data_IF_466674203658
#
_entry.id   IF_466674203658
#
_cell.length_a   1.000
_cell.length_b   1.000
_cell.length_c   1.000
_cell.angle_alpha   90.00
_cell.angle_beta   90.00
_cell.angle_gamma   90.00
#
_symmetry.space_group_name_H-M   'P 1'
#
loop_
_entity.id
_entity.type
_entity.pdbx_description
1 polymer ?
#
# COMPACT_ATOMS: atom_id res chain seq x y z
N UNK A 1 38.85 -27.48 31.21
CA UNK A 1 37.05 -27.37 31.28
C UNK A 1 36.70 -26.06 30.82
N UNK A 2 36.58 -25.45 29.80
CA UNK A 2 36.61 -24.30 29.67
C UNK A 2 34.89 -24.01 28.91
N UNK A 3 34.29 -23.26 30.02
CA UNK A 3 32.89 -22.87 29.46
C UNK A 3 32.81 -22.17 28.56
N UNK A 4 32.41 -22.55 27.31
CA UNK A 4 32.28 -21.01 26.09
C UNK A 4 30.81 -20.80 26.04
N UNK A 5 30.25 -19.35 26.95
CA UNK A 5 29.21 -18.76 26.65
C UNK A 5 28.69 -18.63 25.29
N UNK A 6 27.30 -19.46 24.58
CA UNK A 6 26.94 -19.09 23.81
C UNK A 6 25.92 -17.80 23.97
N UNK A 7 26.28 -16.79 23.00
CA UNK A 7 25.67 -15.84 22.65
C UNK A 7 25.22 -16.28 20.98
N UNK A 8 23.73 -16.83 21.07
CA UNK A 8 23.07 -16.29 20.43
C UNK A 8 22.66 -15.08 19.25
N UNK A 9 24.05 -15.00 18.49
CA UNK A 9 23.37 -13.53 17.23
C UNK A 9 22.74 -14.03 16.82
N UNK A 10 21.93 -13.04 16.99
CA UNK A 10 20.15 -12.78 16.07
C UNK A 10 20.35 -12.27 14.81
N UNK A 11 21.08 -13.01 13.79
CA UNK A 11 21.51 -12.10 12.34
C UNK A 11 19.82 -11.48 12.12
N UNK A 12 19.51 -10.15 11.99
CA UNK A 12 19.25 -9.21 11.95
C UNK A 12 19.40 -9.47 10.18
N UNK A 13 18.47 -9.35 9.24
CA UNK A 13 19.61 -9.13 8.29
C UNK A 13 19.88 -7.99 7.97
N UNK A 14 20.98 -7.55 7.29
CA UNK A 14 21.43 -6.54 7.12
C UNK A 14 20.74 -5.95 5.88
N UNK A 15 19.86 -5.20 5.89
CA UNK A 15 19.15 -4.18 4.99
C UNK A 15 20.28 -3.40 4.90
N UNK A 16 20.57 -3.29 3.56
CA UNK A 16 21.56 -2.36 2.86
C UNK A 16 20.52 -1.05 2.89
N UNK A 17 20.89 0.00 3.22
CA UNK A 17 20.52 1.48 3.84
C UNK A 17 19.99 2.02 2.49
N UNK A 18 19.19 1.41 1.22
CA UNK A 18 18.58 2.08 0.26
C UNK A 18 17.59 2.68 0.48
N UNK A 19 17.27 4.29 0.40
CA UNK A 19 16.38 4.91 0.81
C UNK A 19 14.98 4.48 0.11
N UNK A 20 14.29 4.06 1.44
CA UNK A 20 13.06 3.15 1.04
C UNK A 20 12.23 4.37 0.05
N UNK A 21 11.62 3.46 -1.04
CA UNK A 21 11.23 4.50 -2.11
C UNK A 21 9.86 4.58 -1.19
N UNK A 22 9.36 5.62 -1.39
CA UNK A 22 8.14 6.05 -0.50
C UNK A 22 6.60 6.23 -1.40
N UNK A 23 7.00 6.35 -2.73
CA UNK A 23 5.52 6.46 -3.82
C UNK A 23 6.45 4.90 -4.85
N UNK A 24 6.40 3.77 -4.48
CA UNK A 24 6.90 2.57 -5.07
C UNK A 24 5.45 2.62 -6.20
N UNK A 25 5.93 2.20 -7.57
CA UNK A 25 4.89 2.28 -8.37
C UNK A 25 5.17 0.55 -9.41
N UNK A 26 3.82 -0.05 -9.61
CA UNK A 26 3.61 -0.84 -10.99
C UNK A 26 3.26 -0.44 -11.91
N UNK A 27 3.17 -1.54 -13.28
CA UNK A 27 2.21 -1.31 -14.17
C UNK A 27 1.24 -2.78 -14.41
N UNK A 28 0.29 -2.26 -14.64
CA UNK A 28 -0.67 -3.74 -15.11
C UNK A 28 -1.56 -3.23 -16.67
N UNK A 29 -1.55 -4.17 -17.33
CA UNK A 29 -2.76 -4.37 -18.47
C UNK A 29 -4.04 -4.74 -17.89
N UNK A 30 -5.31 -3.52 -18.10
CA UNK A 30 -6.43 -3.88 -17.90
C UNK A 30 -6.95 -5.23 -19.21
N UNK A 31 -7.37 -6.01 -18.41
CA UNK A 31 -7.94 -7.18 -18.94
C UNK A 31 -9.19 -7.02 -19.36
N UNK A 32 -9.67 -8.16 -20.30
CA UNK A 32 -10.83 -8.18 -20.88
C UNK A 32 -12.28 -8.37 -19.88
N UNK A 33 -11.68 -9.44 -18.96
CA UNK A 33 -12.25 -9.85 -18.31
C UNK A 33 -13.20 -9.09 -16.80
N UNK A 34 -12.24 -7.93 -16.85
CA UNK A 34 -12.62 -7.04 -15.43
C UNK A 34 -13.22 -5.54 -16.45
N UNK A 35 -13.48 -5.77 -17.37
CA UNK A 35 -13.93 -4.62 -18.29
C UNK A 35 -15.83 -4.88 -18.20
N UNK A 36 -16.23 -3.59 -18.27
CA UNK A 36 -18.00 -3.62 -18.10
C UNK A 36 -18.26 -3.67 -19.70
N UNK A 37 -19.85 -3.95 -20.09
CA UNK A 37 -19.95 -3.61 -21.49
C UNK A 37 -19.92 -2.50 -22.22
N UNK A 38 -19.40 -1.26 -21.56
CA UNK A 38 -18.95 0.06 -22.79
C UNK A 38 -16.99 -0.18 -22.56
N UNK A 39 -16.65 -1.20 -22.45
CA UNK A 39 -14.95 -1.40 -22.84
C UNK A 39 -14.15 -0.93 -20.86
N UNK A 40 -14.70 -0.46 -20.61
CA UNK A 40 -13.89 0.15 -19.26
C UNK A 40 -13.51 -0.83 -18.05
N UNK A 41 -12.67 -0.49 -17.35
CA UNK A 41 -12.53 -1.24 -16.28
C UNK A 41 -13.37 -0.90 -15.13
N UNK A 42 -14.17 -2.34 -14.58
CA UNK A 42 -15.84 -2.20 -13.75
C UNK A 42 -15.24 -1.24 -12.58
N UNK A 43 -15.71 -0.78 -12.25
CA UNK A 43 -15.26 0.46 -10.75
C UNK A 43 -15.70 -0.82 -9.45
N UNK A 44 -15.72 -1.82 -9.67
CA UNK A 44 -15.44 -2.73 -8.38
C UNK A 44 -14.22 -4.14 -8.73
N UNK A 45 -13.07 -3.66 -10.19
CA UNK A 45 -12.24 -4.24 -10.07
C UNK A 45 -11.17 -2.81 -10.19
N UNK A 46 -11.56 -2.11 -9.78
CA UNK A 46 -10.31 -0.66 -9.61
C UNK A 46 -9.52 -1.14 -8.16
N UNK A 47 -10.76 -1.61 -7.29
CA UNK A 47 -10.12 -1.76 -5.83
C UNK A 47 -9.22 -3.25 -5.70
N UNK A 48 -9.58 -4.36 -6.82
CA UNK A 48 -8.41 -5.55 -7.02
C UNK A 48 -7.32 -5.46 -7.12
N UNK A 49 -7.45 -3.97 -8.46
CA UNK A 49 -6.06 -3.33 -8.95
C UNK A 49 -5.03 -2.74 -7.83
N UNK A 50 -5.83 -1.60 -7.07
CA UNK A 50 -4.78 -1.14 -6.01
C UNK A 50 -4.25 -1.97 -5.18
N UNK A 51 -5.38 -2.96 -4.80
CA UNK A 51 -4.61 -4.02 -3.30
C UNK A 51 -3.47 -4.65 -3.95
N UNK A 52 -3.75 -5.12 -5.10
CA UNK A 52 -2.22 -6.31 -5.90
C UNK A 52 -1.26 -5.35 -6.15
N UNK A 53 -1.65 -4.22 -6.36
CA UNK A 53 -0.26 -3.59 -6.61
C UNK A 53 0.47 -3.13 -5.05
N UNK A 54 -0.36 -2.72 -4.11
CA UNK A 54 0.05 -2.55 -2.79
C UNK A 54 0.92 -4.16 -2.30
N UNK A 55 0.41 -4.79 -2.64
CA UNK A 55 0.78 -5.89 -2.09
C UNK A 55 2.06 -6.11 -3.12
N UNK A 56 2.43 -6.44 -4.05
CA UNK A 56 3.68 -6.19 -5.19
C UNK A 56 4.13 -5.12 -4.41
N UNK A 57 4.02 -3.72 -3.73
CA UNK A 57 4.94 -2.63 -3.45
C UNK A 57 5.42 -3.15 -2.27
N UNK A 58 4.36 -4.53 -1.52
CA UNK A 58 5.45 -4.45 -0.22
C UNK A 58 6.22 -5.29 -0.56
N UNK A 59 6.35 -6.55 -1.31
CA UNK A 59 7.20 -7.42 -1.36
C UNK A 59 8.08 -7.25 -1.79
N UNK A 60 8.23 -6.16 -3.62
CA UNK A 60 9.63 -5.68 -4.57
C UNK A 60 10.35 -4.60 -3.96
N UNK A 61 9.26 -4.04 -3.26
CA UNK A 61 10.06 -2.47 -2.77
C UNK A 61 10.63 -2.13 -1.43
N UNK A 62 9.75 -3.30 -0.29
CA UNK A 62 9.86 -2.78 1.07
C UNK A 62 10.35 -4.46 1.51
N UNK A 63 10.57 -5.61 0.96
CA UNK A 63 10.78 -6.97 1.56
C UNK A 63 9.79 -7.63 2.00
N UNK A 64 8.53 -6.91 2.17
CA UNK A 64 7.84 -7.32 2.47
C UNK A 64 6.59 -8.56 2.30
N UNK A 65 6.84 -9.81 2.91
CA UNK A 65 5.88 -10.77 2.58
C UNK A 65 4.81 -10.99 3.57
N UNK A 66 3.85 -10.71 2.73
CA UNK A 66 2.76 -10.62 3.54
C UNK A 66 2.14 -11.93 4.47
N UNK A 67 2.39 -13.45 3.69
CA UNK A 67 2.06 -14.31 4.68
C UNK A 67 3.10 -14.70 5.46
N UNK A 68 4.43 -14.36 5.24
CA UNK A 68 5.49 -14.12 6.35
C UNK A 68 4.87 -13.35 7.88
N UNK A 69 4.67 -12.92 7.37
CA UNK A 69 3.75 -11.40 8.25
C UNK A 69 3.16 -12.22 9.34
N UNK A 70 1.87 -12.34 8.50
CA UNK A 70 0.98 -12.63 9.18
C UNK A 70 1.37 -14.61 10.43
N UNK A 71 1.85 -15.09 9.76
CA UNK A 71 2.81 -15.74 10.47
C UNK A 71 3.60 -15.76 11.79
N UNK A 72 3.98 -14.38 11.52
CA UNK A 72 4.80 -13.18 12.44
C UNK A 72 3.60 -12.36 13.85
N UNK A 73 2.51 -13.00 12.98
CA UNK A 73 1.54 -11.89 13.73
C UNK A 73 0.84 -10.51 13.90
N UNK A 74 1.79 -10.42 12.82
CA UNK A 74 1.58 -8.91 11.80
C UNK A 74 0.60 -8.91 10.91
N UNK A 75 -0.99 -9.13 11.59
CA UNK A 75 -2.40 -9.23 10.49
C UNK A 75 -2.73 -8.26 10.27
N UNK A 76 -3.13 -7.65 9.36
CA UNK A 76 -4.37 -6.28 8.43
C UNK A 76 -4.98 -6.80 7.99
N UNK A 77 -6.42 -5.95 8.42
CA UNK A 77 -7.50 -6.11 7.86
C UNK A 77 -8.10 -4.38 7.03
N UNK A 78 -8.42 -4.83 5.88
CA UNK A 78 -9.06 -3.66 5.50
C UNK A 78 -10.12 -3.09 6.07
N UNK A 79 -10.49 -1.91 6.89
CA UNK A 79 -11.39 -1.32 7.32
C UNK A 79 -12.18 -0.28 6.67
N UNK A 80 -11.52 0.44 5.85
CA UNK A 80 -11.95 1.61 5.61
C UNK A 80 -11.77 1.53 3.95
N UNK A 81 -12.35 1.70 2.37
CA UNK A 81 -12.09 2.20 1.63
C UNK A 81 -12.83 3.89 1.40
N UNK A 82 -12.26 4.66 0.54
CA UNK A 82 -12.39 6.01 -0.06
C UNK A 82 -12.06 5.89 -1.12
N UNK A 83 -12.73 5.72 -2.34
CA UNK A 83 -12.59 5.86 -3.76
C UNK A 83 -13.27 7.39 -4.43
N UNK A 84 -12.46 7.86 -5.50
CA UNK A 84 -12.89 8.56 -6.60
C UNK A 84 -12.32 8.17 -7.66
N UNK A 85 -13.55 7.55 -8.65
CA UNK A 85 -13.36 7.32 -10.31
C UNK A 85 -13.29 9.16 -11.01
N UNK A 86 -11.87 9.05 -11.57
CA UNK A 86 -11.94 10.48 -12.57
C UNK A 86 -11.72 10.53 -13.80
N UNK A 87 -11.36 9.23 -14.29
CA UNK A 87 -11.36 8.78 -15.85
C UNK A 87 -11.72 7.04 -16.00
N UNK A 88 -11.87 7.17 -17.13
CA UNK A 88 -11.97 5.99 -17.44
C UNK A 88 -10.85 5.23 -17.65
N UNK A 89 -10.36 3.74 -17.06
CA UNK A 89 -9.50 2.50 -17.74
C UNK A 89 -9.93 1.98 -18.76
N UNK A 90 -9.14 1.78 -20.00
CA UNK A 90 -10.08 0.89 -21.06
C UNK A 90 -9.44 -0.39 -20.90
N UNK A 91 -9.79 -1.51 -21.45
CA UNK A 91 -9.71 -2.74 -21.89
C UNK A 91 -7.82 -2.49 -22.62
N UNK A 92 -7.29 -3.28 -22.46
CA UNK A 92 -5.82 -3.26 -23.22
C UNK A 92 -5.03 -1.83 -22.87
N UNK A 93 -5.79 -1.19 -21.51
CA UNK A 93 -4.69 -0.19 -21.56
C UNK A 93 -3.77 -0.54 -20.53
N UNK A 94 -2.12 0.22 -20.51
CA UNK A 94 -1.69 0.21 -19.42
C UNK A 94 -1.50 1.28 -18.55
N UNK A 95 -1.75 0.47 -17.46
CA UNK A 95 -2.06 1.84 -16.22
C UNK A 95 -0.91 1.75 -15.23
N UNK A 96 -0.66 2.69 -14.88
CA UNK A 96 0.64 2.54 -13.81
C UNK A 96 -0.21 2.72 -12.39
N UNK A 97 0.08 1.48 -11.21
CA UNK A 97 -0.71 2.47 -9.86
C UNK A 97 0.72 2.51 -9.28
N UNK A 98 0.87 3.88 -8.34
CA UNK A 98 1.55 4.24 -7.31
C UNK A 98 0.78 3.92 -5.88
N UNK A 99 1.55 3.57 -5.07
CA UNK A 99 0.97 4.16 -3.45
C UNK A 99 2.17 4.57 -2.76
N UNK A 100 1.40 4.89 -1.12
CA UNK A 100 2.25 5.44 -0.56
C UNK A 100 1.89 5.66 1.05
N UNK A 101 2.37 5.45 2.00
CA UNK A 101 1.57 5.56 3.66
C UNK A 101 1.54 7.30 3.75
N UNK A 102 0.28 7.45 3.78
CA UNK A 102 0.04 8.79 4.23
C UNK A 102 -0.42 9.17 5.55
N UNK A 103 -0.97 8.12 6.50
CA UNK A 103 -1.33 8.25 7.53
C UNK A 103 -1.39 6.87 8.67
N UNK A 104 -1.17 7.24 9.67
CA UNK A 104 -0.83 5.89 10.71
C UNK A 104 -1.34 6.76 12.21
N UNK A 105 -2.09 5.51 12.73
CA UNK A 105 -1.74 5.35 14.65
C UNK A 105 -1.99 4.37 15.08
N UNK A 106 -2.27 4.48 16.70
CA UNK A 106 -1.90 3.52 17.24
C UNK A 106 -1.97 1.79 17.00
N UNK A 107 -3.08 1.64 15.87
CA UNK A 107 -3.88 0.67 15.39
C UNK A 107 -4.05 0.46 13.56
N UNK A 108 -3.58 1.06 13.07
CA UNK A 108 -4.13 1.06 11.81
C UNK A 108 -2.91 2.09 10.72
N UNK A 109 -2.77 1.84 9.88
CA UNK A 109 -2.01 2.70 8.30
C UNK A 109 -2.92 3.40 7.54
N UNK A 110 -2.88 4.25 6.96
CA UNK A 110 -3.75 4.59 5.93
C UNK A 110 -2.95 4.79 4.41
N UNK A 111 -3.04 4.18 3.61
CA UNK A 111 -2.55 4.29 2.83
C UNK A 111 -3.53 5.05 1.07
N UNK A 112 -2.34 5.63 0.64
CA UNK A 112 -2.99 6.13 -0.84
C UNK A 112 -2.47 5.38 -2.07
N UNK A 113 -3.52 5.39 -2.78
CA UNK A 113 -3.26 4.73 -4.19
C UNK A 113 -3.80 5.59 -5.63
N UNK A 114 -3.20 5.75 -6.27
CA UNK A 114 -3.31 6.44 -7.34
C UNK A 114 -3.10 5.88 -9.11
N UNK A 115 -3.75 5.91 -9.50
CA UNK A 115 -3.71 4.91 -11.09
C UNK A 115 -4.00 6.15 -12.16
N UNK A 116 -2.42 5.72 -13.00
CA UNK A 116 -2.17 6.75 -14.09
C UNK A 116 -2.90 5.97 -15.30
N UNK A 117 -3.25 6.64 -16.14
CA UNK A 117 -2.78 6.09 -17.87
C UNK A 117 -1.50 5.73 -18.20
N UNK A 118 -1.61 5.34 -19.70
CA UNK A 118 -0.06 5.95 -20.06
C UNK A 118 -0.09 7.07 -21.03
N UNK A 119 -0.54 8.12 -20.61
CA UNK A 119 -0.68 10.00 -20.88
C UNK A 119 -0.44 10.32 -19.03
N UNK A 120 0.35 9.68 -18.43
CA UNK A 120 -0.04 10.20 -17.38
C UNK A 120 -1.52 11.13 -16.17
N UNK A 121 -2.29 10.36 -17.04
CA UNK A 121 -3.64 11.28 -16.64
C UNK A 121 -4.37 10.72 -15.84
N UNK A 122 -4.63 11.15 -14.44
CA UNK A 122 -5.14 10.66 -12.93
C UNK A 122 -6.57 9.88 -13.56
N UNK A 123 -6.50 8.70 -13.38
CA UNK A 123 -7.85 7.82 -13.41
C UNK A 123 -8.66 7.82 -12.15
N UNK A 124 -7.56 7.31 -11.39
CA UNK A 124 -8.74 7.05 -9.70
C UNK A 124 -7.55 7.46 -8.84
N UNK A 125 -8.45 7.56 -7.62
CA UNK A 125 -7.51 7.64 -6.14
C UNK A 125 -8.28 7.06 -5.17
N UNK A 126 -7.28 6.32 -4.79
CA UNK A 126 -8.01 5.27 -3.20
C UNK A 126 -7.06 5.43 -1.90
N UNK A 127 -7.94 6.45 -1.25
CA UNK A 127 -7.52 5.72 0.50
C UNK A 127 -8.06 4.98 1.15
N UNK A 128 -7.07 3.86 1.06
CA UNK A 128 -7.43 2.30 1.91
C UNK A 128 -6.61 2.58 3.68
N UNK A 129 -7.73 2.03 4.67
CA UNK A 129 -7.65 2.01 6.20
C UNK A 129 -7.35 0.67 6.32
N UNK A 130 -6.07 0.08 6.41
CA UNK A 130 -5.76 -1.05 7.16
C UNK A 130 -5.90 -1.03 8.38
N UNK A 131 -6.49 -1.94 9.24
CA UNK A 131 -6.53 -1.88 10.60
C UNK A 131 -5.61 -3.25 11.41
N UNK A 132 -4.24 -2.73 11.94
CA UNK A 132 -4.09 -4.00 12.98
C UNK A 132 -4.86 -5.13 13.85
N UNK A 133 -4.92 -6.19 13.92
CA UNK A 133 -6.08 -6.97 14.26
C UNK A 133 -5.12 -8.17 15.00
N UNK A 134 -4.91 -9.10 15.74
CA UNK A 134 -4.62 -10.31 16.34
C UNK A 134 -5.26 -11.43 15.39
N UNK A 135 -4.53 -12.17 15.27
CA UNK A 135 -4.79 -13.28 14.12
C UNK A 135 -6.31 -13.97 14.40
N UNK A 136 -6.22 -14.64 15.67
CA UNK A 136 -6.66 -15.36 15.96
C UNK A 136 -8.38 -14.76 16.12
N UNK A 137 -8.31 -13.46 17.13
CA UNK A 137 -9.86 -12.97 18.00
C UNK A 137 -10.33 -12.22 17.09
N UNK A 138 -9.41 -11.42 16.08
CA UNK A 138 -10.06 -10.43 15.05
C UNK A 138 -10.19 -9.10 15.78
N UNK A 139 -9.38 -8.79 17.18
CA UNK A 139 -9.79 -7.95 17.70
C UNK A 139 -8.82 -6.69 17.63
N UNK A 140 -8.76 -5.63 17.67
CA UNK A 140 -7.87 -4.64 16.92
C UNK A 140 -6.42 -4.46 17.96
N UNK A 141 -5.47 -4.49 17.52
CA UNK A 141 -4.03 -5.04 18.16
C UNK A 141 -3.10 -2.72 17.75
N UNK A 142 -2.78 -2.84 18.75
CA UNK A 142 -1.16 -1.71 18.56
C UNK A 142 -0.21 -2.01 18.10
N UNK A 143 0.54 -1.61 17.27
CA UNK A 143 1.71 -1.69 16.29
C UNK A 143 2.36 -2.79 17.67
N UNK A 144 3.32 -3.20 17.11
CA UNK A 144 4.99 -3.30 17.92
C UNK A 144 5.73 -2.20 17.94
N UNK A 145 6.70 -1.84 19.16
CA UNK A 145 7.29 -1.20 18.96
C UNK A 145 8.73 -0.74 18.03
N UNK A 146 9.00 -1.58 17.46
CA UNK A 146 9.92 -2.07 16.55
C UNK A 146 9.35 -1.42 15.25
N UNK A 147 7.98 -1.06 14.83
CA UNK A 147 7.43 -0.83 14.00
C UNK A 147 7.62 0.63 13.27
N UNK A 148 8.15 1.36 14.56
CA UNK A 148 7.88 2.70 14.41
C UNK A 148 9.10 2.93 13.09
N UNK A 149 10.19 2.83 13.09
CA UNK A 149 11.44 3.04 12.40
C UNK A 149 10.74 2.46 10.43
N UNK A 150 10.23 1.38 10.53
CA UNK A 150 9.54 1.58 9.32
C UNK A 150 8.28 2.85 8.33
N UNK A 151 7.61 3.26 9.58
CA UNK A 151 6.74 4.44 9.58
C UNK A 151 7.63 5.35 9.50
N UNK A 152 8.99 6.00 9.86
CA UNK A 152 9.71 7.08 9.84
C UNK A 152 10.32 7.38 8.31
N UNK A 153 10.25 5.92 7.89
CA UNK A 153 11.00 5.81 6.67
C UNK A 153 10.11 5.80 5.25
N UNK A 154 8.69 5.22 5.55
CA UNK A 154 7.75 5.04 4.39
C UNK A 154 6.78 6.18 4.55
N UNK A 155 6.66 7.00 5.79
CA UNK A 155 5.64 8.04 5.96
C UNK A 155 5.54 9.21 4.91
N UNK A 156 4.65 9.53 4.23
CA UNK A 156 4.42 10.48 3.21
C UNK A 156 3.85 11.74 3.61
N UNK A 157 4.57 12.69 4.01
CA UNK A 157 3.16 14.24 4.50
C UNK A 157 2.35 14.59 3.34
N UNK A 158 1.10 14.38 3.98
CA UNK A 158 0.17 14.49 3.01
C UNK A 158 -1.12 15.22 3.79
N UNK A 159 -1.57 16.33 3.58
CA UNK A 159 -2.89 17.14 4.05
C UNK A 159 -4.04 16.38 4.30
N UNK A 160 -4.00 15.44 5.09
CA UNK A 160 -4.92 14.32 4.94
C UNK A 160 -6.00 14.77 5.63
N UNK A 161 -6.19 16.03 6.45
CA UNK A 161 -6.99 16.75 7.39
C UNK A 161 -8.26 17.43 5.76
N UNK A 162 -7.75 17.76 4.82
CA UNK A 162 -8.41 18.41 3.76
C UNK A 162 -9.11 17.51 2.76
N UNK A 163 -9.02 16.68 3.32
CA UNK A 163 -9.55 15.16 2.75
C UNK A 163 -10.00 15.25 0.65
N UNK A 164 -9.95 13.25 0.65
CA UNK A 164 -9.24 13.15 -0.62
C UNK A 164 -9.57 13.96 -2.03
N UNK A 165 -10.66 15.02 -1.82
CA UNK A 165 -10.98 15.96 -2.99
C UNK A 165 -10.17 16.79 -3.09
N UNK A 166 -9.86 17.44 -1.81
CA UNK A 166 -8.61 18.73 -1.86
C UNK A 166 -6.94 18.05 -2.43
N UNK A 167 -7.03 16.38 -1.91
CA UNK A 167 -5.55 16.07 -2.47
C UNK A 167 -5.63 15.44 -3.80
N UNK A 168 -6.97 15.52 -4.77
CA UNK A 168 -7.02 15.23 -5.86
C UNK A 168 -6.46 16.48 -6.75
N UNK A 169 -6.76 17.98 -6.12
CA UNK A 169 -6.68 18.91 -6.97
C UNK A 169 -5.31 19.39 -7.00
N UNK A 170 -4.65 18.79 -5.75
CA UNK A 170 -3.17 18.65 -5.45
C UNK A 170 -2.22 17.91 -6.46
N UNK A 171 -3.00 16.24 -6.88
CA UNK A 171 -1.98 15.99 -7.45
C UNK A 171 -2.64 16.09 -8.85
N UNK A 172 -3.74 17.28 -9.32
CA UNK A 172 -3.65 17.35 -10.83
C UNK A 172 -2.75 18.58 -11.11
N UNK A 173 -2.63 19.38 -9.60
CA UNK A 173 -1.77 20.71 -9.94
C UNK A 173 -0.26 20.23 -10.52
N UNK A 174 0.18 19.24 -10.00
CA UNK A 174 1.34 18.81 -9.75
C UNK A 174 1.84 18.39 -11.19
N UNK A 175 3.08 19.15 -12.01
CA UNK A 175 3.32 18.49 -13.16
C UNK A 175 3.78 17.33 -13.45
#
# INVERSE_FOLDING_TARGET
MVKISGTLLIFAPSIYLSVMERYPQSRYMVRFNDCDPFGHLNNSKYIDYFINAREDHLRDHYGIDLKQWAAEGQTFVVSQHEIRYLRPAFYNESVAIRSALIGWGETWLQVEMCMFGGDRQLKAVMWTVFTRVHPVTGKRQSHPDDFQPFIDEALVDVPVDLGLSARIDSLRASP
#
